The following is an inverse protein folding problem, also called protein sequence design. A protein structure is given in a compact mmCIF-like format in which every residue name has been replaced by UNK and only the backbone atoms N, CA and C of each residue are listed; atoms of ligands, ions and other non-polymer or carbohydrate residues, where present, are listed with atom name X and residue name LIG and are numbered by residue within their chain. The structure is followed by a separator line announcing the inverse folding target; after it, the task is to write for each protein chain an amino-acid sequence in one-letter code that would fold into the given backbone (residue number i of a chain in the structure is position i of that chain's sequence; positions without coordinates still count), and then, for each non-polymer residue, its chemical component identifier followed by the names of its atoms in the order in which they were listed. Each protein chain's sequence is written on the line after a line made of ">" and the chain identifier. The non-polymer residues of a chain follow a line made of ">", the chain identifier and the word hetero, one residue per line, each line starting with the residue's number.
data_IF_065996751427
#
_entry.id   IF_065996751427
#
_cell.length_a   1.000
_cell.length_b   1.000
_cell.length_c   1.000
_cell.angle_alpha   90.00
_cell.angle_beta   90.00
_cell.angle_gamma   90.00
#
_symmetry.space_group_name_H-M   'P 1'
#
loop_
_entity.id
_entity.type
_entity.pdbx_description
1 polymer ?
#
# COMPACT_ATOMS: atom_id res chain seq x y z
N UNK A 1 4.72 4.61 15.48
CA UNK A 1 4.87 4.93 13.89
C UNK A 1 3.68 5.89 13.25
N UNK A 2 4.41 5.99 12.99
CA UNK A 2 3.85 7.49 11.66
C UNK A 2 3.66 7.13 10.31
N UNK A 3 2.35 6.96 10.19
CA UNK A 3 2.17 6.71 8.16
C UNK A 3 2.61 7.90 7.49
N UNK A 4 3.26 7.83 6.21
CA UNK A 4 3.31 8.78 4.90
C UNK A 4 2.46 8.12 3.91
N UNK A 5 1.91 7.46 4.20
CA UNK A 5 0.43 6.93 3.11
C UNK A 5 0.12 8.47 2.04
N UNK A 6 0.13 8.64 1.02
CA UNK A 6 -0.18 9.13 0.12
C UNK A 6 0.27 10.68 -0.12
N UNK A 7 1.70 10.97 0.56
CA UNK A 7 1.73 12.36 0.57
C UNK A 7 3.14 12.11 -0.52
N UNK A 8 3.27 13.26 -1.28
CA UNK A 8 4.27 13.80 -1.93
C UNK A 8 5.41 13.63 -1.44
N UNK A 9 6.49 12.47 -1.68
CA UNK A 9 7.59 12.48 -0.45
C UNK A 9 8.68 13.03 -1.31
N UNK A 10 8.35 14.18 -2.52
CA UNK A 10 9.43 15.07 -2.60
C UNK A 10 9.21 16.24 -2.06
N UNK A 11 8.01 16.62 -1.36
CA UNK A 11 7.76 18.00 -0.27
C UNK A 11 8.47 17.21 1.05
N UNK A 12 9.07 16.24 1.04
CA UNK A 12 9.81 15.92 2.62
C UNK A 12 10.65 17.02 2.51
N UNK A 13 11.32 17.41 3.84
CA UNK A 13 12.39 18.36 4.28
C UNK A 13 13.10 17.88 4.94
N UNK A 14 14.11 17.15 4.55
CA UNK A 14 15.41 16.62 5.63
C UNK A 14 14.97 15.43 5.74
N UNK A 15 14.13 14.88 4.61
CA UNK A 15 13.75 13.56 4.91
C UNK A 15 12.77 13.76 6.04
N UNK A 16 12.02 14.65 6.28
CA UNK A 16 10.78 14.74 6.86
C UNK A 16 9.72 15.32 6.74
N UNK A 17 8.46 14.58 7.00
CA UNK A 17 7.27 15.65 7.31
C UNK A 17 6.95 16.06 8.33
N UNK A 18 7.45 15.76 9.08
CA UNK A 18 7.00 16.59 10.87
C UNK A 18 8.62 16.76 11.15
N UNK A 19 8.72 18.19 11.30
CA UNK A 19 10.20 18.52 11.74
C UNK A 19 10.27 18.68 12.99
N UNK A 20 9.10 18.84 14.00
CA UNK A 20 9.25 18.28 15.61
C UNK A 20 8.96 17.13 15.96
N UNK A 21 9.20 15.56 15.20
CA UNK A 21 8.77 14.62 15.13
C UNK A 21 9.07 14.05 17.13
N UNK A 22 9.79 14.65 17.87
CA UNK A 22 9.94 14.13 19.26
C UNK A 22 9.16 14.25 20.12
N UNK A 23 8.91 15.72 20.24
CA UNK A 23 7.96 16.19 20.74
C UNK A 23 6.41 15.48 20.74
N UNK A 24 6.22 14.91 19.58
CA UNK A 24 5.60 14.18 19.55
C UNK A 24 5.12 12.86 19.49
N UNK A 25 6.38 11.85 19.54
CA UNK A 25 6.21 10.77 19.26
C UNK A 25 7.65 9.80 20.20
N UNK A 26 8.31 10.93 20.83
CA UNK A 26 9.10 11.24 21.84
C UNK A 26 10.67 10.65 21.18
N UNK A 27 11.68 11.07 21.84
CA UNK A 27 12.93 10.70 21.63
C UNK A 27 13.41 9.30 21.53
N UNK A 28 13.61 8.91 20.49
CA UNK A 28 14.53 7.39 20.00
C UNK A 28 15.72 7.66 19.77
N UNK A 29 16.74 6.38 20.37
CA UNK A 29 17.87 5.80 20.20
C UNK A 29 18.27 5.46 18.76
N UNK A 30 17.11 4.95 17.89
CA UNK A 30 17.49 4.67 16.46
C UNK A 30 16.16 5.18 15.62
N UNK A 31 16.20 5.96 14.38
CA UNK A 31 15.05 6.79 13.98
C UNK A 31 15.29 5.91 12.62
N UNK A 32 14.20 4.93 11.63
CA UNK A 32 14.05 4.64 10.37
C UNK A 32 13.08 5.71 9.89
N UNK A 33 13.14 5.71 8.42
CA UNK A 33 12.43 6.19 7.72
C UNK A 33 12.40 4.38 6.69
N UNK A 34 11.23 4.15 6.59
CA UNK A 34 10.64 2.55 6.10
C UNK A 34 10.11 3.09 5.12
N UNK A 35 10.28 2.52 3.74
CA UNK A 35 9.49 2.37 2.79
C UNK A 35 9.09 1.10 2.30
N UNK A 36 7.92 0.79 2.75
CA UNK A 36 7.69 -0.65 2.42
C UNK A 36 6.68 -0.56 0.46
N UNK A 37 7.48 -1.30 -0.07
CA UNK A 37 7.15 -0.93 -1.53
C UNK A 37 6.50 -2.45 -1.78
N UNK A 38 5.27 -2.74 -2.68
CA UNK A 38 4.66 -3.61 -3.70
C UNK A 38 4.79 -3.30 -4.59
N UNK A 39 4.44 -4.63 -5.75
CA UNK A 39 4.51 -4.79 -7.26
C UNK A 39 2.91 -3.85 -7.21
N UNK A 40 3.27 -3.28 -8.51
CA UNK A 40 1.98 -2.23 -8.93
C UNK A 40 0.74 -2.87 -8.88
N UNK A 41 0.63 -4.01 -10.02
CA UNK A 41 -0.42 -5.23 -9.79
C UNK A 41 -1.46 -5.55 -9.31
N UNK A 42 -0.25 -5.87 -7.78
CA UNK A 42 -1.47 -5.87 -6.90
C UNK A 42 -1.77 -5.12 -5.91
N UNK A 43 -0.51 -4.24 -5.99
CA UNK A 43 -1.25 -2.33 -5.14
C UNK A 43 -2.02 -2.19 -5.62
N UNK A 44 -2.45 -2.25 -7.20
CA UNK A 44 -3.74 -1.40 -7.78
C UNK A 44 -5.08 -2.35 -7.74
N UNK A 45 -4.65 -3.55 -7.59
CA UNK A 45 -5.86 -4.28 -7.16
C UNK A 45 -6.31 -4.03 -5.73
N UNK A 46 -5.16 -4.36 -4.80
CA UNK A 46 -5.62 -4.09 -3.34
C UNK A 46 -6.28 -2.68 -3.52
N UNK A 47 -6.36 -1.71 -4.14
CA UNK A 47 -6.85 0.37 -3.99
C UNK A 47 -8.14 -0.53 -4.50
N UNK A 48 -8.18 -0.89 -6.06
CA UNK A 48 -9.75 -0.86 -6.32
C UNK A 48 -10.84 -1.86 -5.23
N UNK A 49 -10.18 -2.70 -5.04
CA UNK A 49 -11.32 -3.57 -4.22
C UNK A 49 -11.55 -3.15 -2.39
N UNK A 50 -10.96 -2.32 -2.01
CA UNK A 50 -10.98 -2.14 -0.59
C UNK A 50 -12.00 -1.31 -0.60
N UNK A 51 -12.68 -0.11 -1.81
CA UNK A 51 -13.87 0.16 -1.99
C UNK A 51 -15.13 -0.74 -1.67
N UNK A 52 -14.83 -1.83 -1.91
CA UNK A 52 -16.30 -3.03 -2.38
C UNK A 52 -16.45 -2.94 -0.82
N UNK A 53 -15.76 -3.27 0.57
CA UNK A 53 -16.54 -4.03 1.42
C UNK A 53 -16.36 -2.54 2.71
N UNK A 54 -16.99 -1.34 2.97
CA UNK A 54 -17.52 -0.58 3.80
C UNK A 54 -16.58 -0.05 4.82
N UNK A 55 -15.15 -0.30 4.66
CA UNK A 55 -13.97 0.72 5.21
C UNK A 55 -14.97 2.20 4.58
N UNK A 56 -14.31 2.81 5.84
CA UNK A 56 -14.55 4.29 5.41
C UNK A 56 -14.32 4.79 4.14
N UNK A 57 -14.84 4.53 2.81
CA UNK A 57 -13.93 5.09 1.19
C UNK A 57 -13.19 6.03 1.55
N UNK A 58 -12.41 6.17 1.22
CA UNK A 58 -11.69 7.60 -0.15
C UNK A 58 -12.72 7.28 -0.69
N UNK A 59 -13.80 8.31 -0.41
CA UNK A 59 -15.21 8.50 -1.12
C UNK A 59 -15.20 8.52 -3.07
N UNK A 60 -14.68 7.29 -3.08
CA UNK A 60 -14.35 7.56 -4.46
C UNK A 60 -15.55 6.84 -5.99
N UNK A 61 -16.18 6.24 -4.69
CA UNK A 61 -17.69 5.55 -6.08
C UNK A 61 -18.82 5.46 -5.16
N UNK A 62 -19.61 6.57 -4.42
CA UNK A 62 -20.75 6.57 -3.68
C UNK A 62 -21.60 6.04 -4.47
N UNK A 63 -21.87 5.77 -5.90
CA UNK A 63 -22.99 5.55 -7.01
C UNK A 63 -22.93 3.80 -6.76
N UNK A 64 -21.60 3.13 -6.20
CA UNK A 64 -21.72 1.54 -6.53
C UNK A 64 -22.53 0.61 -5.55
N UNK A 65 -23.39 1.25 -4.88
CA UNK A 65 -24.31 0.80 -4.37
C UNK A 65 -25.70 0.49 -4.92
N UNK A 66 -26.21 1.23 -5.97
CA UNK A 66 -27.29 1.48 -6.83
C UNK A 66 -27.35 0.18 -7.96
N UNK A 67 -25.76 -0.14 -8.36
CA UNK A 67 -25.77 -0.43 -9.53
C UNK A 67 -26.21 -2.15 -9.51
N UNK A 68 -26.01 -2.73 -8.43
CA UNK A 68 -26.27 -4.20 -8.47
C UNK A 68 -27.07 -5.05 -8.90
N UNK A 69 -28.27 -4.29 -9.33
CA UNK A 69 -29.59 -4.69 -10.28
C UNK A 69 -29.49 -5.19 -11.76
N UNK A 70 -28.48 -4.20 -12.49
CA UNK A 70 -28.43 -4.36 -13.91
C UNK A 70 -26.99 -4.56 -15.22
N UNK A 71 -26.96 -5.23 -15.30
CA UNK A 71 -25.89 -5.61 -16.61
C UNK A 71 -24.52 -4.47 -16.55
N UNK A 72 -23.54 -5.34 -15.96
CA UNK A 72 -21.94 -4.59 -16.12
C UNK A 72 -21.68 -4.14 -17.58
N UNK A 73 -22.08 -4.07 -18.80
CA UNK A 73 -21.29 -3.68 -19.85
C UNK A 73 -21.62 -2.37 -20.44
N UNK A 74 -22.22 -1.26 -19.38
CA UNK A 74 -22.97 0.18 -20.22
C UNK A 74 -22.06 1.28 -19.58
N UNK A 75 -21.09 1.25 -18.45
CA UNK A 75 -21.06 2.08 -17.53
C UNK A 75 -19.24 2.30 -16.78
N UNK A 76 -18.98 2.44 -17.96
CA UNK A 76 -17.13 2.83 -17.95
C UNK A 76 -16.92 4.21 -17.46
N UNK A 77 -18.29 4.77 -18.22
CA UNK A 77 -18.24 6.67 -18.21
C UNK A 77 -18.16 7.25 -16.97
N UNK A 78 -18.25 6.62 -15.43
CA UNK A 78 -18.55 7.56 -14.57
C UNK A 78 -17.80 7.00 -13.12
N UNK A 79 -16.52 7.14 -13.29
CA UNK A 79 -15.79 7.45 -12.38
C UNK A 79 -16.21 9.00 -12.27
N UNK A 80 -16.69 9.38 -11.05
CA UNK A 80 -17.03 11.02 -10.69
C UNK A 80 -15.32 11.34 -10.77
N UNK A 81 -15.41 12.87 -11.82
CA UNK A 81 -14.03 12.63 -11.86
C UNK A 81 -13.19 13.45 -10.95
N UNK A 82 -14.05 13.70 -10.03
CA UNK A 82 -12.52 14.24 -8.70
C UNK A 82 -12.13 12.59 -7.93
N UNK A 83 -12.75 11.16 -8.19
CA UNK A 83 -11.83 10.18 -7.76
C UNK A 83 -11.16 9.57 -9.06
N UNK A 84 -11.23 9.76 -9.99
CA UNK A 84 -10.35 9.89 -11.20
C UNK A 84 -8.96 10.25 -10.81
N UNK A 85 -9.39 11.63 -10.44
CA UNK A 85 -8.14 12.85 -10.31
C UNK A 85 -7.66 12.16 -8.93
N UNK A 86 -7.98 11.87 -8.04
CA UNK A 86 -7.50 11.19 -6.70
C UNK A 86 -6.67 10.09 -6.66
N UNK A 87 -7.41 9.20 -7.85
CA UNK A 87 -6.46 8.03 -8.36
C UNK A 87 -5.46 7.96 -9.07
N UNK A 88 -5.11 8.83 -9.74
CA UNK A 88 -3.99 9.55 -10.75
C UNK A 88 -2.96 10.41 -9.86
N UNK A 89 -3.48 10.65 -8.46
CA UNK A 89 -2.53 11.68 -7.61
C UNK A 89 -1.73 10.11 -6.80
N UNK A 90 -2.63 9.40 -6.45
CA UNK A 90 -2.00 8.09 -5.71
C UNK A 90 -1.16 7.52 -6.39
N UNK A 91 -1.73 6.91 -7.69
CA UNK A 91 -0.33 6.64 -8.51
C UNK A 91 0.77 7.41 -9.22
N UNK A 92 0.94 8.72 -9.01
CA UNK A 92 1.62 9.52 -9.56
C UNK A 92 2.62 9.37 -7.91
N UNK A 93 1.98 8.86 -6.69
CA UNK A 93 3.04 8.93 -5.18
C UNK A 93 3.58 7.40 -5.69
N UNK A 94 3.01 6.37 -5.88
CA UNK A 94 3.43 5.10 -6.27
C UNK A 94 4.61 5.10 -7.36
N UNK A 95 4.68 6.15 -7.99
CA UNK A 95 5.70 5.93 -8.83
C UNK A 95 6.91 6.67 -8.06
N UNK A 96 6.59 7.94 -7.08
CA UNK A 96 7.60 8.85 -6.67
C UNK A 96 8.22 7.39 -6.12
N UNK A 97 7.48 6.86 -5.17
CA UNK A 97 7.97 5.68 -3.75
C UNK A 97 8.80 4.21 -4.78
N UNK A 98 8.54 3.83 -5.86
CA UNK A 98 9.41 3.15 -6.40
C UNK A 98 10.04 3.78 -7.57
N UNK A 99 10.53 5.20 -7.80
CA UNK A 99 11.43 5.45 -7.63
C UNK A 99 12.79 5.92 -6.58
N UNK A 100 12.24 6.18 -5.51
CA UNK A 100 12.70 6.04 -4.56
C UNK A 100 13.37 4.72 -3.99
N UNK A 101 12.74 3.96 -3.84
CA UNK A 101 13.00 2.76 -3.99
C UNK A 101 14.05 1.60 -4.90
N UNK A 102 14.29 2.63 -5.94
CA UNK A 102 14.91 1.87 -7.19
C UNK A 102 16.67 2.73 -7.06
N UNK A 103 16.61 3.65 -6.18
CA UNK A 103 17.65 4.58 -5.98
C UNK A 103 17.76 5.65 -6.54
N UNK A 104 17.14 6.08 -7.47
CA UNK A 104 16.57 7.26 -8.52
C UNK A 104 16.47 8.55 -7.81
N UNK A 105 16.01 8.54 -6.71
CA UNK A 105 15.90 9.55 -5.62
C UNK A 105 16.19 8.97 -4.09
N UNK A 106 16.69 10.24 -3.62
CA UNK A 106 17.39 10.15 -2.09
C UNK A 106 16.54 10.65 -0.87
N UNK A 107 15.11 10.85 -1.31
CA UNK A 107 14.30 11.85 -0.22
C UNK A 107 14.25 11.46 1.15
N UNK A 108 14.28 10.35 1.29
CA UNK A 108 13.71 9.52 3.10
C UNK A 108 15.30 9.47 3.73
N UNK A 109 16.54 9.67 3.07
CA UNK A 109 17.70 9.57 4.04
C UNK A 109 17.84 11.05 4.31
N UNK A 110 18.40 10.64 5.47
CA UNK A 110 18.82 11.94 6.56
C UNK A 110 19.61 11.98 7.52
N UNK A 111 20.72 12.99 7.94
CA UNK A 111 21.41 12.70 9.07
C UNK A 111 20.81 11.83 10.68
N UNK A 112 19.37 11.99 10.89
CA UNK A 112 19.13 11.44 11.90
C UNK A 112 18.09 10.34 11.56
N UNK A 113 17.84 9.66 10.32
CA UNK A 113 17.02 8.31 10.31
C UNK A 113 17.65 7.85 9.16
N UNK A 114 17.54 6.57 9.60
CA UNK A 114 18.36 5.65 8.15
C UNK A 114 17.06 4.77 7.35
N UNK A 115 17.05 5.23 6.48
CA UNK A 115 16.56 4.82 5.14
C UNK A 115 16.14 3.27 5.00
N UNK A 116 15.27 2.82 5.15
CA UNK A 116 15.22 1.59 4.42
C UNK A 116 14.46 0.79 4.46
N UNK A 117 14.55 0.35 2.42
CA UNK A 117 13.43 0.31 1.57
C UNK A 117 13.16 -1.27 1.75
N UNK A 118 11.63 -1.71 1.96
CA UNK A 118 11.20 -3.36 1.68
C UNK A 118 10.39 -3.98 0.66
N UNK A 119 10.71 -4.28 -0.46
CA UNK A 119 10.21 -5.16 -1.28
C UNK A 119 8.69 -6.10 -0.69
N UNK A 120 7.32 -5.71 -0.64
CA UNK A 120 6.82 -6.50 0.19
C UNK A 120 6.61 -8.13 -0.44
N UNK A 121 7.02 -7.99 -1.39
CA UNK A 121 6.56 -9.28 -1.87
C UNK A 121 7.71 -10.18 -1.46
N UNK A 122 8.89 -10.13 -1.12
CA UNK A 122 10.15 -10.73 -0.85
C UNK A 122 10.04 -10.56 0.71
N UNK A 123 9.57 -9.80 1.37
CA UNK A 123 9.06 -10.14 2.72
C UNK A 123 8.35 -10.59 2.86
N UNK A 124 7.03 -10.91 1.81
CA UNK A 124 5.69 -12.06 2.45
C UNK A 124 6.63 -13.28 1.96
N UNK A 125 7.16 -13.11 0.78
CA UNK A 125 7.59 -14.81 0.25
C UNK A 125 8.92 -15.44 0.84
N UNK A 126 9.44 -14.68 1.22
CA UNK A 126 11.29 -15.06 1.36
C UNK A 126 11.41 -15.07 3.30
N UNK A 127 11.73 -15.75 4.07
CA UNK A 127 12.05 -15.67 5.23
C UNK A 127 13.47 -15.73 5.89
N UNK A 128 14.03 -15.79 4.60
CA UNK A 128 16.17 -14.91 4.82
C UNK A 128 15.37 -13.39 4.52
N UNK A 129 15.16 -13.15 3.72
CA UNK A 129 14.40 -11.71 3.35
C UNK A 129 13.72 -10.85 4.50
N UNK A 130 13.22 -11.57 5.51
CA UNK A 130 12.40 -11.11 6.41
C UNK A 130 13.43 -11.22 7.53
N UNK A 131 14.31 -12.40 7.85
CA UNK A 131 15.49 -12.45 8.80
C UNK A 131 16.58 -10.99 8.66
N UNK A 132 16.82 -10.63 6.94
CA UNK A 132 17.80 -9.36 6.83
C UNK A 132 17.15 -8.45 7.27
N UNK A 133 15.42 -7.98 6.98
CA UNK A 133 15.09 -6.34 7.69
C UNK A 133 14.87 -6.61 9.05
N UNK A 134 14.65 -7.62 9.29
CA UNK A 134 15.14 -7.85 11.31
C UNK A 134 16.32 -7.39 11.70
N UNK A 135 17.42 -7.83 11.41
CA UNK A 135 18.61 -7.67 11.70
C UNK A 135 18.29 -6.01 11.09
N UNK A 136 18.42 -5.63 10.06
CA UNK A 136 18.76 -4.05 9.66
C UNK A 136 18.15 -3.10 10.68
N UNK A 137 16.78 -3.78 11.02
CA UNK A 137 16.02 -2.92 11.98
C UNK A 137 16.56 -2.64 13.70
N UNK A 138 17.49 -3.55 13.58
CA UNK A 138 18.22 -4.29 15.21
C UNK A 138 16.92 -4.84 15.78
N UNK A 139 15.67 -5.65 15.37
CA UNK A 139 14.31 -6.57 15.49
C UNK A 139 15.09 -8.00 15.66
N UNK A 140 14.78 -8.55 17.30
CA UNK A 140 14.30 -9.97 17.21
C UNK A 140 13.72 -10.49 15.90
N UNK A 141 14.03 -11.45 15.21
CA UNK A 141 13.39 -11.87 14.16
C UNK A 141 11.92 -12.98 14.58
N UNK A 142 10.89 -12.89 13.84
CA UNK A 142 9.84 -13.43 14.56
C UNK A 142 8.24 -13.69 13.25
N UNK A 143 8.34 -14.72 12.90
CA UNK A 143 7.05 -14.65 11.98
C UNK A 143 5.82 -14.92 12.62
N UNK A 144 5.31 -14.35 14.07
CA UNK A 144 4.56 -14.76 14.73
C UNK A 144 2.93 -13.84 14.00
N UNK A 145 3.55 -12.52 13.45
CA UNK A 145 2.71 -11.73 12.56
C UNK A 145 2.23 -12.77 11.10
N UNK A 146 2.47 -13.07 10.35
CA UNK A 146 2.18 -14.28 9.50
C UNK A 146 1.65 -15.52 9.84
N UNK A 147 1.43 -16.01 10.91
CA UNK A 147 0.68 -17.05 11.49
C UNK A 147 -0.64 -16.71 12.02
N UNK A 148 -0.86 -15.21 12.38
CA UNK A 148 -2.28 -14.58 12.66
C UNK A 148 -2.63 -13.29 11.66
N UNK A 149 -2.94 -13.27 11.37
CA UNK A 149 -4.45 -12.02 10.72
C UNK A 149 -4.89 -11.34 11.74
N UNK A 150 -4.41 -10.28 12.12
CA UNK A 150 -4.58 -9.73 13.42
C UNK A 150 -6.11 -8.84 12.74
N UNK A 151 -6.52 -9.17 11.49
CA UNK A 151 -8.22 -8.29 10.87
C UNK A 151 -8.24 -8.43 9.64
N UNK A 152 -9.64 -8.65 9.11
CA UNK A 152 -10.21 -8.73 7.86
C UNK A 152 -9.62 -8.15 6.48
N UNK A 153 -9.04 -8.83 6.05
CA UNK A 153 -8.65 -8.31 4.58
C UNK A 153 -10.31 -8.35 3.77
N UNK A 154 -9.66 -6.42 2.92
CA UNK A 154 -10.81 -6.41 1.58
C UNK A 154 -11.25 -7.02 0.97
N UNK A 155 -10.48 -8.74 0.83
CA UNK A 155 -10.83 -9.58 -0.42
C UNK A 155 -11.49 -10.69 -0.35
N UNK A 156 -11.49 -10.57 1.63
CA UNK A 156 -11.70 -11.79 2.00
C UNK A 156 -12.60 -11.79 3.56
N UNK A 157 -14.10 -10.62 3.23
CA UNK A 157 -14.38 -9.88 5.00
C UNK A 157 -15.28 -10.92 5.35
N UNK A 158 -15.11 -12.39 5.13
CA UNK A 158 -15.44 -13.53 6.11
C UNK A 158 -14.91 -14.25 6.34
N UNK A 159 -13.43 -14.13 6.00
CA UNK A 159 -12.52 -15.31 6.43
C UNK A 159 -11.00 -14.58 7.24
N UNK A 160 -11.43 -13.94 8.45
CA UNK A 160 -10.07 -12.96 9.01
C UNK A 160 -10.28 -13.31 10.66
N UNK A 161 -10.51 -14.52 11.20
CA UNK A 161 -10.06 -15.12 12.52
C UNK A 161 -9.59 -16.20 12.41
N UNK A 162 -8.28 -16.63 12.61
CA UNK A 162 -7.41 -17.89 12.90
C UNK A 162 -6.79 -18.40 11.48
N UNK A 163 -6.79 -17.10 10.70
CA UNK A 163 -6.06 -18.42 9.27
C UNK A 163 -4.65 -17.68 8.95
N UNK A 164 -3.45 -18.33 8.53
CA UNK A 164 -2.12 -18.13 8.21
C UNK A 164 -2.20 -17.18 6.68
N UNK A 165 -1.81 -16.11 7.33
CA UNK A 165 -1.60 -14.88 6.27
C UNK A 165 -0.88 -15.30 4.82
N UNK A 166 -0.44 -16.42 5.22
CA UNK A 166 0.89 -17.15 4.30
C UNK A 166 -0.24 -17.79 2.79
N UNK A 167 -1.61 -18.26 3.46
CA UNK A 167 -2.10 -19.08 2.55
C UNK A 167 -3.09 -18.10 2.17
N UNK A 168 -3.15 -16.97 2.09
CA UNK A 168 -3.91 -15.80 1.77
C UNK A 168 -2.89 -15.42 0.03
N UNK A 169 -3.91 -15.63 -0.81
CA UNK A 169 -3.48 -15.43 -2.46
C UNK A 169 -3.20 -14.07 -2.49
N UNK A 170 -2.36 -13.12 -1.50
CA UNK A 170 -2.08 -11.63 -1.62
C UNK A 170 -1.28 -11.36 -2.94
N UNK A 171 -0.49 -12.20 -3.65
CA UNK A 171 0.55 -11.91 -4.70
C UNK A 171 0.09 -11.64 -5.89
N UNK A 172 -1.42 -12.80 -5.61
CA UNK A 172 -2.43 -12.96 -6.97
C UNK A 172 -3.74 -11.89 -6.98
N UNK A 173 -3.74 -11.38 -6.45
CA UNK A 173 -4.74 -10.01 -6.04
C UNK A 173 -4.80 -9.67 -7.50
N UNK A 174 -4.19 -9.29 -7.73
CA UNK A 174 -4.31 -8.90 -9.79
C UNK A 174 -4.89 -9.85 -10.46
N UNK A 175 -4.96 -11.17 -10.17
CA UNK A 175 -5.74 -12.42 -10.99
C UNK A 175 -7.23 -11.83 -11.01
N UNK A 176 -7.75 -11.27 -10.00
CA UNK A 176 -8.98 -10.97 -9.55
C UNK A 176 -9.72 -10.43 -10.65
N UNK A 177 -8.62 -9.04 -10.70
CA UNK A 177 -9.29 -8.09 -11.70
C UNK A 177 -8.83 -8.25 -12.77
N UNK A 178 -8.23 -9.05 -13.56
CA UNK A 178 -8.00 -9.56 -14.79
C UNK A 178 -8.97 -9.18 -15.77
N UNK A 179 -9.96 -9.36 -16.05
CA UNK A 179 -10.92 -8.98 -17.13
C UNK A 179 -11.75 -7.45 -16.74
N UNK A 180 -11.47 -6.93 -15.69
CA UNK A 180 -11.41 -5.65 -15.41
C UNK A 180 -11.30 -4.60 -15.98
N UNK A 181 -12.76 -3.67 -16.76
CA UNK A 181 -12.32 -2.69 -17.79
C UNK A 181 -12.02 -1.47 -17.16
N UNK A 182 -11.93 -0.90 -15.56
CA UNK A 182 -11.61 0.21 -14.99
C UNK A 182 -9.92 -0.57 -14.24
N UNK A 183 -9.43 -1.41 -13.96
CA UNK A 183 -8.35 -2.41 -14.09
C UNK A 183 -7.34 -2.21 -15.09
N UNK A 184 -7.70 -1.97 -15.82
CA UNK A 184 -6.89 -2.18 -17.34
C UNK A 184 -6.82 -0.47 -17.84
N UNK A 185 -7.78 0.08 -17.64
CA UNK A 185 -7.73 1.34 -17.63
C UNK A 185 -6.48 2.09 -17.01
N UNK A 186 -6.24 1.75 -16.00
CA UNK A 186 -5.01 1.90 -14.90
C UNK A 186 -3.90 1.71 -15.40
N UNK A 187 -3.57 0.01 -16.09
CA UNK A 187 -2.51 0.13 -16.32
C UNK A 187 -2.07 0.73 -17.86
N UNK A 188 -3.27 1.07 -18.35
CA UNK A 188 -2.16 1.63 -19.89
C UNK A 188 -2.96 3.01 -19.71
N UNK A 189 -2.46 4.00 -18.82
CA UNK A 189 -2.79 5.30 -18.86
C UNK A 189 -2.28 6.37 -19.91
N UNK A 190 -3.10 6.68 -21.19
CA UNK A 190 -2.45 7.08 -22.44
C UNK A 190 -1.87 8.67 -21.42
#
# INVERSE_FOLDING_TARGET
>A
MYSYEFKDIRNLKNGKFIEDRDSIIGKSKNKYNVLILRDFFNWLASRLMKEKHGGQPLNLFPEYNILKKNNWTQYASVIPGSNYRKMKTVFKYWKFYAEEFLGKTNYLECEDSLKICISFNQWFSDEGYRKKIAKQLGLEYSDFSLDFAGSPSSFNPNECWDKNVQEMKVLDRWKILKDNIIYHEFLDPE
#
